data_IF_979461556419
#
_entry.id   IF_979461556419
#
_cell.length_a   1.000
_cell.length_b   1.000
_cell.length_c   1.000
_cell.angle_alpha   90.00
_cell.angle_beta   90.00
_cell.angle_gamma   90.00
#
_symmetry.space_group_name_H-M   'P 1'
#
loop_
_entity.id
_entity.type
_entity.pdbx_description
1 polymer ?
#
# COMPACT_ATOMS: atom_id res chain seq x y z
N UNK A 1 29.48 -37.35 45.02
CA UNK A 1 29.49 -38.89 44.62
C UNK A 1 28.18 -37.95 43.47
N UNK A 2 28.34 -37.13 42.46
CA UNK A 2 27.46 -37.24 41.65
C UNK A 2 26.56 -38.31 40.66
N UNK A 3 25.65 -37.89 41.24
CA UNK A 3 24.84 -39.21 40.68
C UNK A 3 24.25 -38.98 38.91
N UNK A 4 24.79 -40.37 38.23
CA UNK A 4 24.66 -40.26 36.87
C UNK A 4 22.87 -40.55 36.29
N UNK A 5 22.69 -39.81 36.35
CA UNK A 5 20.77 -39.85 35.16
C UNK A 5 21.57 -40.40 34.42
N UNK A 6 20.71 -41.95 34.55
CA UNK A 6 20.69 -42.98 33.19
C UNK A 6 20.54 -42.65 31.96
N UNK A 7 21.29 -42.69 31.19
CA UNK A 7 21.70 -42.45 29.41
C UNK A 7 20.32 -42.80 28.54
N UNK A 8 19.58 -43.59 29.30
CA UNK A 8 18.58 -43.83 28.28
C UNK A 8 17.39 -42.59 28.66
N UNK A 9 17.17 -41.99 29.84
CA UNK A 9 16.33 -41.12 29.67
C UNK A 9 16.72 -39.46 29.39
N UNK A 10 17.74 -39.10 29.41
CA UNK A 10 18.73 -38.09 28.29
C UNK A 10 17.92 -38.03 26.94
N UNK A 11 18.55 -39.60 26.39
CA UNK A 11 18.18 -39.76 24.88
C UNK A 11 16.44 -39.80 24.57
N UNK A 12 15.78 -40.54 25.71
CA UNK A 12 14.44 -40.08 25.23
C UNK A 12 13.72 -38.69 25.40
N UNK A 13 14.51 -37.88 25.98
CA UNK A 13 14.19 -36.47 26.26
C UNK A 13 14.46 -35.76 24.70
N UNK A 14 15.63 -35.95 24.57
CA UNK A 14 16.25 -35.55 23.31
C UNK A 14 15.17 -36.03 21.57
N UNK A 15 14.81 -37.15 21.97
CA UNK A 15 14.11 -37.70 20.87
C UNK A 15 12.59 -37.56 20.97
N UNK A 16 11.99 -36.92 22.26
CA UNK A 16 11.05 -35.94 21.78
C UNK A 16 10.69 -34.57 22.11
N UNK A 17 11.60 -34.00 22.54
CA UNK A 17 12.23 -32.73 21.94
C UNK A 17 11.80 -32.37 20.42
N UNK A 18 13.07 -33.75 19.90
CA UNK A 18 12.89 -33.61 17.82
C UNK A 18 11.80 -33.64 17.86
N UNK A 19 10.85 -34.80 17.76
CA UNK A 19 9.76 -34.54 17.57
C UNK A 19 8.48 -33.78 17.71
N UNK A 20 9.08 -33.34 18.88
CA UNK A 20 8.09 -32.07 18.99
C UNK A 20 8.71 -30.84 17.83
N UNK A 21 9.81 -30.59 17.87
CA UNK A 21 10.42 -29.12 17.28
C UNK A 21 9.97 -30.16 15.64
N UNK A 22 9.80 -30.82 15.65
CA UNK A 22 9.70 -31.00 13.75
C UNK A 22 7.72 -30.99 14.02
N UNK A 23 7.58 -31.66 14.52
CA UNK A 23 5.67 -30.92 14.68
C UNK A 23 5.28 -29.71 14.44
N UNK A 24 6.08 -28.56 15.73
CA UNK A 24 6.04 -27.54 15.54
C UNK A 24 6.14 -27.18 13.96
N UNK A 25 7.66 -27.23 13.34
CA UNK A 25 7.71 -26.85 12.29
C UNK A 25 6.90 -27.37 10.82
N UNK A 26 6.23 -28.32 11.19
CA UNK A 26 5.05 -29.11 10.26
C UNK A 26 3.91 -28.43 10.42
N UNK A 27 3.61 -27.74 11.74
CA UNK A 27 2.13 -26.69 12.31
C UNK A 27 3.29 -25.57 11.73
N UNK A 28 4.15 -25.03 11.92
CA UNK A 28 4.15 -23.40 11.31
C UNK A 28 4.00 -23.59 9.82
N UNK A 29 4.85 -24.49 8.73
CA UNK A 29 4.72 -24.69 7.66
C UNK A 29 3.22 -24.64 6.86
N UNK A 30 2.21 -25.31 7.57
CA UNK A 30 1.00 -25.41 7.34
C UNK A 30 -0.41 -24.28 7.46
N UNK A 31 0.53 -23.84 8.79
CA UNK A 31 -0.11 -22.42 8.75
C UNK A 31 0.12 -21.23 7.67
N UNK A 32 1.43 -21.08 7.26
CA UNK A 32 1.94 -20.32 6.24
C UNK A 32 1.25 -20.44 4.81
N UNK A 33 1.45 -22.59 4.36
CA UNK A 33 0.26 -23.03 2.97
C UNK A 33 -1.09 -22.19 3.45
N UNK A 34 -1.73 -22.32 4.17
CA UNK A 34 -3.04 -21.99 4.66
C UNK A 34 -3.34 -20.82 4.28
N UNK A 35 -2.20 -19.82 4.95
CA UNK A 35 -2.44 -18.28 4.92
C UNK A 35 -2.12 -17.69 2.92
N UNK A 36 -1.00 -18.73 2.53
CA UNK A 36 -1.10 -17.99 1.28
C UNK A 36 -2.01 -18.76 0.66
N UNK A 37 -2.66 -19.68 0.90
CA UNK A 37 -3.61 -20.45 -0.34
C UNK A 37 -4.84 -19.28 0.03
N UNK A 38 -5.21 -18.72 0.67
CA UNK A 38 -6.07 -17.48 1.80
C UNK A 38 -5.74 -16.26 0.93
N UNK A 39 -4.70 -16.18 1.01
CA UNK A 39 -4.50 -14.74 0.37
C UNK A 39 -4.48 -14.53 -1.45
N UNK A 40 -4.53 -15.94 -1.90
CA UNK A 40 -4.33 -16.24 -3.31
C UNK A 40 -5.46 -16.18 -3.53
N UNK A 41 -6.56 -16.57 -2.95
CA UNK A 41 -8.27 -16.66 -2.91
C UNK A 41 -8.89 -15.31 -3.06
N UNK A 42 -8.36 -14.69 -2.01
CA UNK A 42 -8.77 -13.28 -1.87
C UNK A 42 -8.20 -12.08 -2.34
N UNK A 43 -6.68 -12.23 -3.01
CA UNK A 43 -6.52 -11.11 -3.24
C UNK A 43 -6.92 -11.11 -4.83
N UNK A 44 -7.07 -9.95 -5.61
CA UNK A 44 -7.60 -9.70 -7.12
C UNK A 44 -6.26 -9.91 -8.37
N UNK A 45 -5.63 -10.85 -8.08
CA UNK A 45 -4.66 -11.59 -8.88
C UNK A 45 -5.10 -11.46 -10.69
N UNK A 46 -6.15 -12.11 -10.49
CA UNK A 46 -7.53 -12.24 -11.75
C UNK A 46 -8.37 -11.23 -12.18
N UNK A 47 -8.07 -10.06 -11.45
CA UNK A 47 -8.87 -8.77 -11.81
C UNK A 47 -8.33 -8.28 -12.92
N UNK A 48 -9.27 -8.48 -13.75
CA UNK A 48 -8.67 -7.59 -15.26
C UNK A 48 -8.37 -6.30 -14.61
N UNK A 49 -9.17 -5.57 -14.48
CA UNK A 49 -9.06 -3.94 -14.23
C UNK A 49 -7.42 -3.87 -13.79
N UNK A 50 -7.12 -4.53 -12.85
CA UNK A 50 -5.55 -4.46 -11.72
C UNK A 50 -4.65 -4.21 -12.96
N UNK A 51 -5.08 -5.78 -13.89
CA UNK A 51 -4.13 -6.40 -14.79
C UNK A 51 -3.82 -5.11 -15.58
N UNK A 52 -5.16 -4.89 -16.36
CA UNK A 52 -5.07 -3.47 -16.90
C UNK A 52 -4.07 -2.09 -16.46
N UNK A 53 -3.91 -1.86 -15.10
CA UNK A 53 -3.34 -0.80 -14.29
C UNK A 53 -1.80 -1.36 -14.78
N UNK A 54 -0.95 -2.23 -15.38
CA UNK A 54 0.02 -2.60 -15.51
C UNK A 54 1.03 -1.54 -16.15
N UNK A 55 0.03 -0.80 -16.99
CA UNK A 55 0.60 0.26 -18.24
C UNK A 55 1.06 1.40 -16.88
N UNK A 56 1.03 1.56 -15.73
CA UNK A 56 1.62 2.40 -14.87
C UNK A 56 3.05 2.75 -14.70
N UNK A 57 3.51 1.29 -14.77
CA UNK A 57 4.96 1.01 -15.03
C UNK A 57 5.05 1.16 -16.38
N UNK A 58 6.19 2.57 -17.13
CA UNK A 58 6.51 3.26 -18.12
C UNK A 58 7.36 2.23 -19.25
N UNK A 59 8.19 0.88 -18.34
CA UNK A 59 9.07 0.03 -18.65
C UNK A 59 8.25 -1.18 -19.38
N UNK A 60 6.80 -1.10 -18.87
CA UNK A 60 5.97 -2.26 -19.09
C UNK A 60 5.04 -2.00 -20.14
N UNK A 61 4.83 0.11 -20.78
CA UNK A 61 4.15 0.06 -21.77
C UNK A 61 3.84 -0.39 -23.15
N UNK A 62 4.97 -1.63 -23.39
CA UNK A 62 4.79 -2.17 -24.66
C UNK A 62 4.03 -3.39 -24.68
N UNK A 63 4.17 -4.10 -23.28
CA UNK A 63 3.71 -5.39 -23.03
C UNK A 63 2.04 -5.56 -22.83
N UNK A 64 1.47 -4.32 -23.02
CA UNK A 64 0.19 -4.35 -22.50
C UNK A 64 -0.71 -4.18 -23.67
N UNK A 65 -1.56 -5.36 -23.46
CA UNK A 65 -2.56 -5.29 -24.94
C UNK A 65 -3.36 -3.81 -24.87
N UNK A 66 -3.54 -3.56 -25.63
CA UNK A 66 -4.19 -2.22 -25.99
C UNK A 66 -5.74 -2.32 -25.86
N UNK A 67 -6.08 -3.45 -26.16
CA UNK A 67 -7.32 -4.03 -25.90
C UNK A 67 -8.08 -3.98 -23.93
N UNK A 68 -6.98 -3.93 -23.35
CA UNK A 68 -6.90 -4.09 -21.98
C UNK A 68 -7.27 -2.52 -21.45
N UNK A 69 -6.41 -1.98 -21.89
CA UNK A 69 -6.29 -0.70 -21.45
C UNK A 69 -7.46 0.31 -22.39
N UNK A 70 -7.80 -0.23 -23.19
CA UNK A 70 -9.21 0.28 -24.87
C UNK A 70 -10.19 0.53 -23.68
N UNK A 71 -10.38 -0.46 -22.62
CA UNK A 71 -11.62 -0.16 -21.17
C UNK A 71 -11.64 1.01 -20.77
N UNK A 72 -10.57 1.24 -20.43
CA UNK A 72 -9.78 2.75 -19.52
C UNK A 72 -9.97 4.12 -20.32
N UNK A 73 -9.56 4.09 -21.64
CA UNK A 73 -9.85 5.50 -22.43
C UNK A 73 -9.22 4.83 -23.87
N UNK A 74 -10.15 4.99 -24.98
CA UNK A 74 -9.57 4.43 -26.51
C UNK A 74 -8.46 5.17 -27.08
N UNK A 75 -8.50 6.47 -27.01
CA UNK A 75 -7.39 6.91 -28.00
C UNK A 75 -6.49 7.22 -27.63
N UNK A 76 -6.24 7.69 -26.38
CA UNK A 76 -5.09 8.30 -25.20
C UNK A 76 -3.54 7.17 -24.87
N UNK A 77 -3.95 6.09 -24.81
CA UNK A 77 -3.41 5.05 -24.72
C UNK A 77 -2.87 4.45 -25.70
N UNK A 78 -2.95 4.70 -27.19
CA UNK A 78 -2.12 4.62 -28.51
C UNK A 78 -1.38 5.34 -28.78
N UNK A 79 -1.44 6.18 -28.46
CA UNK A 79 -0.29 7.60 -28.71
C UNK A 79 0.60 7.59 -27.82
N UNK A 80 0.24 7.03 -26.39
CA UNK A 80 1.34 7.12 -25.36
C UNK A 80 2.33 5.50 -25.78
N UNK A 81 1.78 4.68 -26.27
CA UNK A 81 2.63 3.39 -26.73
C UNK A 81 3.78 3.41 -27.78
N UNK A 82 2.86 4.69 -29.01
CA UNK A 82 3.85 4.72 -30.17
C UNK A 82 4.41 6.22 -29.79
N UNK A 83 4.30 6.36 -29.22
CA UNK A 83 5.43 8.08 -28.63
C UNK A 83 6.86 7.10 -28.59
N UNK A 84 8.09 7.48 -28.92
CA UNK A 84 9.45 7.65 -28.75
C UNK A 84 9.53 7.73 -27.03
N UNK A 85 10.67 6.95 -27.11
CA UNK A 85 11.33 7.13 -25.90
C UNK A 85 11.89 8.98 -25.31
N UNK A 86 12.36 9.69 -26.71
CA UNK A 86 12.67 10.16 -26.14
C UNK A 86 11.91 11.47 -26.24
N UNK A 87 10.43 11.42 -26.86
CA UNK A 87 9.42 12.26 -26.22
C UNK A 87 8.24 11.81 -24.89
N UNK A 88 8.95 11.04 -24.41
CA UNK A 88 8.25 11.29 -23.00
C UNK A 88 9.57 11.14 -21.93
N UNK A 89 9.19 11.27 -20.66
CA UNK A 89 9.96 11.92 -19.94
C UNK A 89 10.95 10.39 -19.25
N UNK A 90 11.99 10.53 -18.84
CA UNK A 90 12.74 9.49 -18.65
C UNK A 90 12.39 8.64 -17.49
N UNK A 91 12.09 7.54 -17.37
CA UNK A 91 12.25 6.31 -16.15
C UNK A 91 13.07 5.76 -16.42
N UNK A 92 13.38 5.20 -15.05
CA UNK A 92 13.91 3.93 -15.12
C UNK A 92 13.60 3.32 -13.24
N UNK A 93 13.01 1.99 -13.61
CA UNK A 93 12.86 1.14 -12.29
C UNK A 93 13.82 1.35 -10.68
N UNK A 94 12.84 1.57 -10.09
CA UNK A 94 14.19 1.75 -8.88
C UNK A 94 14.77 2.62 -8.62
N UNK A 95 15.08 3.67 -9.86
CA UNK A 95 15.26 4.89 -9.24
C UNK A 95 14.44 6.39 -9.39
N UNK A 96 13.03 6.13 -10.29
CA UNK A 96 12.32 7.02 -10.98
C UNK A 96 11.20 6.61 -10.02
N UNK A 97 10.92 7.14 -9.01
CA UNK A 97 8.95 7.48 -8.30
C UNK A 97 8.32 7.14 -9.37
N UNK A 98 7.54 6.33 -9.49
CA UNK A 98 5.88 6.57 -10.25
C UNK A 98 5.05 7.62 -10.15
N UNK A 99 4.98 8.17 -9.39
CA UNK A 99 4.13 9.40 -9.02
C UNK A 99 4.50 10.56 -10.34
N UNK A 100 5.88 10.85 -9.53
CA UNK A 100 6.95 11.76 -10.19
C UNK A 100 6.94 11.50 -11.87
N UNK A 101 7.22 10.27 -12.65
CA UNK A 101 7.05 10.05 -13.72
C UNK A 101 5.64 10.62 -13.72
N UNK A 102 4.33 10.85 -13.70
CA UNK A 102 3.58 10.85 -14.14
C UNK A 102 2.91 12.18 -14.09
N UNK A 103 3.51 12.49 -12.17
CA UNK A 103 3.42 13.97 -12.40
C UNK A 103 4.05 15.21 -13.83
N UNK A 104 5.28 14.85 -14.07
CA UNK A 104 6.12 14.75 -15.62
C UNK A 104 5.29 14.57 -16.72
N UNK A 105 4.77 13.29 -16.94
CA UNK A 105 3.82 12.91 -18.34
C UNK A 105 2.69 13.88 -17.97
N UNK A 106 2.25 14.36 -16.88
CA UNK A 106 1.27 15.69 -17.07
C UNK A 106 1.39 17.38 -17.72
N UNK A 107 2.84 17.27 -17.73
CA UNK A 107 3.90 18.61 -18.27
C UNK A 107 4.02 18.15 -19.55
N UNK A 108 4.10 17.10 -19.96
CA UNK A 108 4.38 17.08 -21.87
C UNK A 108 3.43 17.49 -22.13
N UNK A 109 3.68 18.61 -23.34
CA UNK A 109 2.94 19.81 -24.00
C UNK A 109 3.36 19.35 -25.41
N UNK A 110 1.82 19.16 -26.48
CA UNK A 110 2.28 19.14 -27.94
C UNK A 110 3.22 21.12 -28.06
N UNK A 111 3.40 20.95 -29.61
CA UNK A 111 3.93 22.41 -30.01
C UNK A 111 2.63 23.36 -29.80
N UNK A 112 1.99 23.33 -29.36
CA UNK A 112 0.46 24.66 -29.56
C UNK A 112 0.49 24.56 -27.81
N UNK A 113 1.59 24.04 -27.17
CA UNK A 113 1.56 24.11 -25.36
C UNK A 113 -0.01 23.70 -24.64
N UNK A 114 -0.35 22.83 -25.43
CA UNK A 114 -1.87 21.93 -24.89
C UNK A 114 -0.96 20.65 -24.57
N UNK A 115 -1.72 20.34 -23.12
CA UNK A 115 -1.15 19.04 -22.81
C UNK A 115 -1.13 17.94 -23.61
N UNK A 116 -0.25 17.15 -23.61
CA UNK A 116 -0.32 15.83 -24.80
C UNK A 116 -1.27 14.52 -24.43
N UNK A 117 -1.11 14.16 -23.46
CA UNK A 117 -1.43 13.53 -22.61
C UNK A 117 -2.61 13.95 -21.15
N UNK A 118 -3.52 14.39 -21.38
CA UNK A 118 -4.38 15.27 -19.97
C UNK A 118 -5.41 14.19 -19.62
N UNK A 119 -6.00 13.30 -19.72
CA UNK A 119 -6.57 11.89 -18.95
C UNK A 119 -5.64 11.30 -18.72
N UNK A 120 -4.98 10.66 -19.35
CA UNK A 120 -3.87 9.45 -19.16
C UNK A 120 -3.16 9.69 -17.95
N UNK A 121 -2.61 10.96 -17.92
CA UNK A 121 -1.55 11.29 -16.67
C UNK A 121 -2.69 11.58 -15.20
N UNK A 122 -3.87 12.26 -15.57
CA UNK A 122 -4.84 12.16 -14.88
C UNK A 122 -5.56 11.02 -14.10
N UNK A 123 -5.35 9.57 -15.11
CA UNK A 123 -5.94 8.21 -14.59
C UNK A 123 -4.82 7.75 -14.36
N UNK A 124 -3.70 8.04 -14.21
CA UNK A 124 -2.13 7.18 -13.50
C UNK A 124 -2.01 7.86 -12.34
N UNK A 125 -2.24 9.28 -12.34
CA UNK A 125 -2.53 9.51 -10.63
C UNK A 125 -3.85 9.37 -10.02
N UNK A 126 -4.61 9.27 -10.38
CA UNK A 126 -5.55 8.54 -9.60
C UNK A 126 -5.19 7.03 -9.32
N UNK A 127 -4.75 6.03 -10.22
CA UNK A 127 -4.91 4.96 -10.01
C UNK A 127 -3.53 4.83 -8.73
N UNK A 128 -2.95 5.35 -8.90
CA UNK A 128 -1.42 5.80 -8.23
C UNK A 128 -2.03 6.02 -6.80
N UNK A 129 -3.57 6.60 -6.55
CA UNK A 129 -3.64 7.17 -5.37
C UNK A 129 -4.48 6.05 -4.61
N UNK A 130 -4.76 5.08 -5.02
CA UNK A 130 -5.18 3.82 -4.86
C UNK A 130 -4.34 3.27 -3.47
N UNK A 131 -5.24 2.56 -2.17
CA UNK A 131 -4.53 2.53 -1.24
C UNK A 131 -3.65 1.21 -1.50
N UNK A 132 -3.20 0.39 -1.58
CA UNK A 132 -2.37 -0.81 -2.26
C UNK A 132 -2.27 -1.80 -1.07
N UNK A 133 -2.17 -1.32 0.00
CA UNK A 133 -2.00 -1.33 1.37
C UNK A 133 -2.77 -1.57 2.58
N UNK A 134 -3.28 -2.13 3.43
CA UNK A 134 -3.39 -1.84 5.04
C UNK A 134 -3.03 -0.97 6.26
N UNK A 135 -1.59 -0.49 5.52
CA UNK A 135 -0.96 -0.23 6.04
C UNK A 135 -1.56 1.57 6.83
N UNK A 136 -2.66 2.86 6.08
CA UNK A 136 -3.30 3.56 6.19
C UNK A 136 -4.57 3.38 6.95
N UNK A 137 -4.87 2.40 6.62
CA UNK A 137 -5.93 1.88 7.64
C UNK A 137 -5.51 1.23 8.97
N UNK A 138 -4.69 0.92 9.20
CA UNK A 138 -4.14 0.17 10.49
C UNK A 138 -3.49 1.66 11.53
N UNK A 139 -2.44 2.19 10.35
CA UNK A 139 -1.93 3.43 11.55
C UNK A 139 -3.47 4.45 11.81
N UNK A 140 -4.17 4.66 10.84
CA UNK A 140 -5.53 5.08 11.54
C UNK A 140 -6.31 4.23 13.00
N UNK A 141 -6.11 3.16 12.52
CA UNK A 141 -6.58 2.46 14.03
C UNK A 141 -6.03 2.50 14.84
N UNK A 142 -4.36 2.42 14.57
CA UNK A 142 -3.62 2.87 15.97
C UNK A 142 -4.02 4.24 16.78
N UNK A 143 -4.56 5.58 16.28
CA UNK A 143 -4.10 6.65 16.23
C UNK A 143 -5.85 6.38 16.67
N UNK A 144 -6.85 5.29 16.50
CA UNK A 144 -8.24 5.27 17.46
C UNK A 144 -7.96 4.43 18.41
N UNK A 145 -7.07 3.62 18.95
CA UNK A 145 -6.59 2.73 19.84
C UNK A 145 -6.05 4.01 21.12
N UNK A 146 -5.72 5.08 20.49
CA UNK A 146 -5.39 5.95 21.68
C UNK A 146 -5.93 6.75 21.73
N UNK A 147 -7.13 7.10 20.78
CA UNK A 147 -8.24 8.31 20.94
C UNK A 147 -9.34 7.15 22.26
N UNK A 148 -9.45 6.36 21.90
CA UNK A 148 -10.37 5.07 22.54
C UNK A 148 -9.54 3.95 23.06
N UNK A 149 -9.04 4.74 24.61
CA UNK A 149 -8.50 3.47 25.39
C UNK A 149 -9.72 3.07 26.41
N UNK A 150 -9.50 1.77 27.40
CA UNK A 150 -9.89 1.03 28.28
C UNK A 150 -10.70 2.01 29.07
N UNK A 151 -10.02 2.74 29.61
CA UNK A 151 -10.71 3.83 30.49
C UNK A 151 -11.44 4.83 30.21
N UNK A 152 -11.31 5.55 28.56
CA UNK A 152 -11.89 6.24 28.12
C UNK A 152 -12.44 5.30 26.49
N UNK A 153 -13.71 4.47 26.97
CA UNK A 153 -14.15 3.93 26.04
C UNK A 153 -15.59 4.50 25.12
N UNK A 154 -16.20 4.88 25.70
CA UNK A 154 -17.24 6.01 25.80
C UNK A 154 -17.14 7.22 25.29
N UNK A 155 -16.04 7.75 24.13
CA UNK A 155 -16.35 8.86 23.09
C UNK A 155 -17.11 8.23 22.08
N UNK A 156 -18.06 9.38 21.66
CA UNK A 156 -19.11 9.59 21.08
C UNK A 156 -18.52 9.61 19.29
N UNK A 157 -19.37 9.22 18.63
CA UNK A 157 -18.39 9.03 17.00
C UNK A 157 -18.32 10.47 16.52
N UNK A 158 -18.86 11.36 16.34
CA UNK A 158 -18.61 12.31 15.83
C UNK A 158 -17.60 13.12 16.57
N UNK A 159 -17.01 12.98 17.92
CA UNK A 159 -15.96 13.49 18.00
C UNK A 159 -14.66 12.21 18.02
N UNK A 160 -14.98 11.48 18.19
CA UNK A 160 -13.69 10.34 17.39
C UNK A 160 -13.48 10.52 16.02
N UNK A 161 -14.13 10.98 15.16
CA UNK A 161 -14.21 11.17 13.24
C UNK A 161 -13.38 12.69 13.69
N UNK A 162 -13.65 13.74 14.16
CA UNK A 162 -13.16 15.16 14.33
C UNK A 162 -11.60 14.98 15.03
N UNK A 163 -11.66 13.95 15.85
CA UNK A 163 -9.89 13.78 16.50
C UNK A 163 -9.53 13.08 15.54
N UNK A 164 -9.55 11.97 15.02
CA UNK A 164 -9.34 11.38 14.32
C UNK A 164 -8.57 12.25 12.99
N UNK A 165 -9.17 13.10 12.47
CA UNK A 165 -9.27 13.71 11.07
C UNK A 165 -8.59 14.85 11.49
N UNK A 166 -8.48 15.79 12.48
CA UNK A 166 -7.50 16.66 12.99
C UNK A 166 -6.00 15.53 13.12
N UNK A 167 -6.10 14.66 13.52
CA UNK A 167 -3.87 13.82 13.79
C UNK A 167 -4.30 13.16 12.64
N UNK A 168 -4.64 13.13 11.51
CA UNK A 168 -3.80 12.85 10.23
C UNK A 168 -3.75 14.02 9.46
N UNK A 169 -4.87 15.25 9.52
CA UNK A 169 -4.26 16.33 8.61
C UNK A 169 -2.98 17.40 9.54
N UNK A 170 -2.94 16.86 10.86
CA UNK A 170 -1.85 18.19 11.69
C UNK A 170 -0.68 18.14 10.76
N UNK A 171 -0.30 18.95 10.48
CA UNK A 171 1.26 19.53 9.42
C UNK A 171 2.31 19.46 10.42
N UNK A 172 2.17 19.26 11.39
CA UNK A 172 2.96 19.73 12.30
C UNK A 172 3.05 18.86 14.13
N UNK A 173 3.74 18.56 15.03
CA UNK A 173 3.63 18.12 16.55
C UNK A 173 2.94 19.40 17.01
N UNK A 174 2.19 17.88 17.71
CA UNK A 174 1.21 18.90 19.00
C UNK A 174 1.68 20.51 19.21
N UNK A 175 3.46 20.27 20.24
CA UNK A 175 3.75 21.06 20.92
C UNK A 175 4.41 22.42 19.54
N UNK A 176 3.82 22.55 18.79
CA UNK A 176 4.51 23.59 17.56
C UNK A 176 2.78 23.79 17.13
N UNK A 177 1.91 23.06 17.70
CA UNK A 177 0.71 23.41 16.52
C UNK A 177 0.41 25.05 17.56
N UNK A 178 0.29 26.06 16.84
CA UNK A 178 -0.34 27.61 16.79
C UNK A 178 -1.40 27.76 16.44
N UNK A 179 -2.47 27.36 17.30
CA UNK A 179 -3.90 27.68 16.71
C UNK A 179 -3.85 29.20 15.92
N UNK A 180 -5.19 29.23 15.49
CA UNK A 180 -5.46 30.21 14.40
C UNK A 180 -5.95 31.47 16.04
N UNK A 181 -6.38 32.65 15.74
CA UNK A 181 -7.12 33.81 16.32
C UNK A 181 -8.63 33.51 16.52
N UNK A 182 -9.03 32.96 14.91
CA UNK A 182 -10.40 32.47 14.85
C UNK A 182 -10.73 31.46 15.36
N UNK A 183 -9.95 30.53 15.69
CA UNK A 183 -10.19 28.88 16.04
C UNK A 183 -10.19 29.23 18.01
N UNK A 184 -9.50 29.98 18.13
CA UNK A 184 -9.21 30.29 20.04
C UNK A 184 -10.89 31.18 20.34
N UNK A 185 -11.39 32.02 19.39
CA UNK A 185 -12.83 32.58 19.58
C UNK A 185 -13.51 31.71 19.86
N UNK A 186 -13.72 30.87 18.33
CA UNK A 186 -14.82 29.80 18.44
C UNK A 186 -14.71 28.38 19.33
N UNK A 187 -13.21 28.52 20.10
CA UNK A 187 -13.17 27.55 21.35
C UNK A 187 -13.85 28.13 22.55
N UNK A 188 -14.12 29.02 22.64
CA UNK A 188 -14.89 29.87 23.96
C UNK A 188 -16.26 29.66 23.76
#
# INVERSE_FOLDING_TARGET
>A
MLAKFPRSVKSFYEEVTAKMLAKFALSVRSFYEEITARMLAKFPFNDQTLKSLGYLNPERRLEISVEAVLQLSDKLFRDFQLSPASDLPSFTQGKTPLDVFWVNMNRVSTPLKKPRFPNLAKLSMAALSLPHSNADPERCFSILRKIQTDHRGNVCGKTVSSLISCKINAKCDCFELRPSNELCIAAK
#
